data_IF_020815717521
#
_entry.id   IF_020815717521
#
_cell.length_a   1.000
_cell.length_b   1.000
_cell.length_c   1.000
_cell.angle_alpha   90.00
_cell.angle_beta   90.00
_cell.angle_gamma   90.00
#
_symmetry.space_group_name_H-M   'P 1'
#
loop_
_entity.id
_entity.type
_entity.pdbx_description
1 polymer ?
#
# COMPACT_ATOMS: atom_id res chain seq x y z
N UNK A 1 4.93 22.39 1.92
CA UNK A 1 4.95 21.22 0.45
C UNK A 1 6.61 20.65 -0.23
N UNK A 2 6.14 19.58 -0.73
CA UNK A 2 6.70 18.65 -1.76
C UNK A 2 7.40 19.35 -2.90
N UNK A 3 8.71 19.25 -3.34
CA UNK A 3 9.23 19.42 -4.50
C UNK A 3 8.35 18.04 -5.86
N UNK A 4 8.59 18.53 -7.19
CA UNK A 4 7.52 17.75 -8.17
C UNK A 4 8.44 16.03 -8.29
N UNK A 5 9.30 16.14 -7.70
CA UNK A 5 10.00 14.65 -7.89
C UNK A 5 9.71 14.14 -6.39
N UNK A 6 9.79 14.31 -5.55
CA UNK A 6 9.11 13.82 -4.10
C UNK A 6 7.71 13.53 -3.88
N UNK A 7 6.83 14.95 -4.89
CA UNK A 7 5.55 14.26 -5.37
C UNK A 7 5.29 12.56 -6.32
N UNK A 8 6.19 13.07 -7.21
CA UNK A 8 6.15 11.94 -8.38
C UNK A 8 6.80 10.56 -7.74
N UNK A 9 7.40 10.71 -6.74
CA UNK A 9 7.90 9.43 -5.65
C UNK A 9 6.84 9.14 -5.03
N UNK A 10 6.27 9.80 -4.00
CA UNK A 10 4.81 9.35 -3.28
C UNK A 10 4.02 8.95 -3.61
N UNK A 11 3.49 9.62 -4.63
CA UNK A 11 2.63 9.10 -5.91
C UNK A 11 2.70 7.92 -6.41
N UNK A 12 4.34 7.15 -6.87
CA UNK A 12 4.79 6.25 -7.41
C UNK A 12 4.49 5.07 -5.86
N UNK A 13 4.91 5.28 -5.32
CA UNK A 13 4.88 4.45 -3.52
C UNK A 13 3.50 4.09 -3.16
N UNK A 14 2.69 5.06 -3.36
CA UNK A 14 1.24 5.10 -3.00
C UNK A 14 0.80 4.08 -3.59
N UNK A 15 0.83 3.99 -4.93
CA UNK A 15 0.11 3.13 -6.05
C UNK A 15 0.73 1.81 -6.00
N UNK A 16 1.95 1.45 -5.89
CA UNK A 16 2.33 0.24 -6.04
C UNK A 16 2.16 -0.03 -4.35
N UNK A 17 2.00 0.47 -3.23
CA UNK A 17 1.52 0.08 -1.88
C UNK A 17 -0.02 -0.82 -2.25
N UNK A 18 -0.93 0.15 -2.91
CA UNK A 18 -2.28 -0.13 -3.40
C UNK A 18 -2.33 -1.82 -4.20
N UNK A 19 -1.64 -1.48 -5.55
CA UNK A 19 -1.41 -2.70 -6.11
C UNK A 19 -1.45 -4.07 -5.40
N UNK A 20 -0.12 -3.97 -4.37
CA UNK A 20 0.37 -5.12 -3.19
C UNK A 20 -0.57 -5.56 -2.14
N UNK A 21 -1.73 -4.35 -1.48
CA UNK A 21 -2.50 -4.81 -1.38
C UNK A 21 -3.54 -5.86 -1.98
N UNK A 22 -3.88 -5.24 -2.88
CA UNK A 22 -5.13 -6.22 -3.91
C UNK A 22 -4.20 -7.69 -4.12
N UNK A 23 -2.51 -7.50 -4.19
CA UNK A 23 -1.86 -9.26 -4.71
C UNK A 23 -2.38 -9.62 -2.98
N UNK A 24 -1.77 -9.12 -1.84
CA UNK A 24 -2.07 -9.86 -0.93
C UNK A 24 -3.75 -10.41 -0.05
N UNK A 25 -4.68 -9.67 -0.60
CA UNK A 25 -5.80 -9.93 -0.70
C UNK A 25 -5.74 -11.36 -1.72
N UNK A 26 -5.66 -11.12 -2.72
CA UNK A 26 -5.67 -12.83 -3.28
C UNK A 26 -5.34 -13.50 -2.97
N UNK A 27 -3.75 -13.60 -2.37
CA UNK A 27 -3.01 -14.30 -1.53
C UNK A 27 -3.84 -15.07 -0.82
N UNK A 28 -3.99 -14.13 0.19
CA UNK A 28 -4.87 -14.59 1.69
C UNK A 28 -6.41 -15.63 1.10
N UNK A 29 -6.82 -15.67 -0.45
CA UNK A 29 -7.90 -16.64 -0.54
C UNK A 29 -7.27 -17.96 -1.26
N UNK A 30 -5.57 -17.87 -1.01
CA UNK A 30 -5.20 -19.24 -1.70
C UNK A 30 -5.81 -20.14 -1.11
N UNK A 31 -6.29 -21.48 -1.66
CA UNK A 31 -6.58 -23.09 -0.82
C UNK A 31 -5.43 -23.71 -0.14
N UNK A 32 -3.91 -22.93 -0.37
CA UNK A 32 -2.64 -23.53 0.15
C UNK A 32 -2.54 -22.61 1.73
N UNK A 33 -3.11 -23.19 3.16
CA UNK A 33 -3.32 -22.53 4.02
C UNK A 33 -1.32 -21.65 4.49
N UNK A 34 -0.60 -22.33 4.20
CA UNK A 34 0.05 -21.33 4.55
C UNK A 34 0.32 -20.22 3.65
N UNK A 35 0.12 -20.32 2.25
CA UNK A 35 -0.13 -18.99 1.71
C UNK A 35 -0.83 -17.95 2.04
N UNK A 36 -2.03 -18.83 2.70
CA UNK A 36 -3.61 -17.80 2.94
C UNK A 36 -3.19 -17.40 4.33
N UNK A 37 -2.61 -17.59 5.18
CA UNK A 37 -2.17 -17.29 6.50
C UNK A 37 -0.70 -16.33 6.49
N UNK A 38 0.33 -16.00 5.48
CA UNK A 38 1.24 -15.50 4.99
C UNK A 38 -0.10 -14.51 4.12
N UNK A 39 -0.48 -14.02 3.45
CA UNK A 39 -1.10 -12.88 2.72
C UNK A 39 -2.31 -12.39 3.88
N UNK A 40 -3.11 -13.07 4.52
CA UNK A 40 -3.84 -12.30 5.90
C UNK A 40 -2.60 -11.28 6.52
N UNK A 41 -1.54 -12.11 7.01
CA UNK A 41 -0.45 -11.41 7.92
C UNK A 41 -0.16 -10.01 7.66
N UNK A 42 0.36 -10.42 5.75
CA UNK A 42 1.15 -9.16 4.97
C UNK A 42 -0.19 -8.21 5.01
N UNK A 43 -0.73 -8.57 4.24
CA UNK A 43 -2.17 -7.72 3.76
C UNK A 43 -2.27 -6.32 4.82
N UNK A 44 -1.74 -6.90 6.11
CA UNK A 44 -2.52 -5.81 7.29
C UNK A 44 -1.33 -4.61 7.78
N UNK A 45 0.28 -5.27 7.38
CA UNK A 45 1.08 -4.69 7.48
C UNK A 45 1.27 -3.52 5.93
N UNK A 46 0.85 -3.88 4.57
CA UNK A 46 0.22 -3.58 3.48
C UNK A 46 -0.80 -2.43 3.35
N UNK A 47 -1.75 -2.81 4.20
CA UNK A 47 -2.95 -1.59 4.46
C UNK A 47 -2.88 -0.41 5.12
N UNK A 48 -2.00 -0.91 6.11
CA UNK A 48 -1.23 0.49 6.62
C UNK A 48 -0.49 1.43 6.06
N UNK A 49 0.33 0.52 5.44
CA UNK A 49 1.55 1.04 4.67
C UNK A 49 0.79 2.35 3.76
N UNK A 50 0.18 1.43 3.12
CA UNK A 50 -1.05 2.09 2.18
C UNK A 50 -1.62 3.69 2.36
N UNK A 51 -2.38 3.48 3.66
CA UNK A 51 -3.08 4.15 4.56
C UNK A 51 -1.96 5.49 4.85
N UNK A 52 -1.05 5.29 5.58
CA UNK A 52 -0.05 6.48 5.31
C UNK A 52 0.51 6.86 4.55
N UNK A 53 0.81 6.35 3.37
CA UNK A 53 1.22 7.35 2.11
C UNK A 53 -0.07 7.97 1.46
N UNK A 54 -1.27 7.40 1.31
CA UNK A 54 -2.31 8.21 1.10
C UNK A 54 -2.30 9.68 1.91
N UNK A 55 -2.39 9.10 3.45
CA UNK A 55 -2.47 10.59 4.29
C UNK A 55 -1.36 11.13 3.52
N UNK A 56 0.17 11.09 3.68
CA UNK A 56 0.89 11.96 3.42
C UNK A 56 0.47 12.77 2.28
N UNK A 57 -0.08 12.04 1.06
CA UNK A 57 0.14 12.58 -0.04
C UNK A 57 -1.18 13.32 -0.08
N UNK A 58 -2.16 13.29 0.61
CA UNK A 58 -3.48 14.21 0.77
C UNK A 58 -3.01 15.39 1.64
N UNK A 59 -2.07 15.44 2.79
CA UNK A 59 -1.79 16.46 3.49
C UNK A 59 -0.68 17.24 2.73
N UNK A 60 -0.35 16.81 1.76
CA UNK A 60 0.85 17.56 0.83
C UNK A 60 0.28 18.56 -0.13
N UNK A 61 -0.99 17.50 -1.01
CA UNK A 61 -1.86 18.05 -1.82
C UNK A 61 -2.45 19.46 -1.72
N UNK A 62 -2.95 19.81 -0.20
CA UNK A 62 -3.68 20.79 0.19
C UNK A 62 -3.01 21.59 0.79
N UNK A 63 -1.82 22.13 0.01
CA UNK A 63 -1.13 23.32 0.51
C UNK A 63 -0.20 23.63 -0.68
#
# INVERSE_FOLDING_TARGET
MLNAMDTERLVKASQSANLFVQDLQELGKADNFLLANIGEELLKKAAQLEQRLLRIERVTHTE
#
